data_IF_007038318043
#
_entry.id   IF_007038318043
#
_cell.length_a   1.000
_cell.length_b   1.000
_cell.length_c   1.000
_cell.angle_alpha   90.00
_cell.angle_beta   90.00
_cell.angle_gamma   90.00
#
_symmetry.space_group_name_H-M   'P 1'
#
loop_
_entity.id
_entity.type
_entity.pdbx_description
1 polymer ?
#
# COMPACT_ATOMS: atom_id res chain seq x y z
N UNK A 1 17.89 1.88 12.47
CA UNK A 1 18.09 1.04 13.69
C UNK A 1 19.48 1.05 14.36
N UNK A 2 20.44 0.65 13.71
CA UNK A 2 21.64 0.53 14.16
C UNK A 2 22.19 1.90 14.84
N UNK A 3 22.05 2.44 14.32
CA UNK A 3 22.29 4.24 14.61
C UNK A 3 21.57 4.34 15.74
N UNK A 4 20.30 4.57 16.23
CA UNK A 4 19.39 4.67 17.41
C UNK A 4 19.31 3.37 18.57
N UNK A 5 19.36 2.41 18.38
CA UNK A 5 19.93 1.05 19.43
C UNK A 5 21.12 0.29 18.71
N UNK A 6 21.95 1.25 19.50
CA UNK A 6 23.47 0.52 18.82
C UNK A 6 23.69 -0.78 20.00
N UNK A 7 23.34 -0.87 21.06
CA UNK A 7 23.60 -1.46 22.32
C UNK A 7 22.62 -3.06 22.10
N UNK A 8 21.56 -2.66 21.06
CA UNK A 8 20.27 -3.88 20.86
C UNK A 8 20.97 -5.34 19.90
N UNK A 9 22.12 -4.30 19.26
CA UNK A 9 22.08 -5.60 17.99
C UNK A 9 21.60 -5.60 16.84
N UNK A 10 20.84 -4.51 16.10
CA UNK A 10 20.20 -4.72 15.11
C UNK A 10 20.88 -5.92 14.24
N UNK A 11 19.64 -6.50 13.45
CA UNK A 11 19.99 -7.48 12.28
C UNK A 11 19.40 -7.69 11.46
N UNK A 12 19.57 -7.05 10.17
CA UNK A 12 18.72 -7.18 9.33
C UNK A 12 18.67 -8.40 8.43
N UNK A 13 17.50 -9.05 8.65
CA UNK A 13 17.28 -10.73 7.89
C UNK A 13 17.25 -10.80 6.47
N UNK A 14 17.17 -9.72 5.77
CA UNK A 14 17.39 -10.10 4.27
C UNK A 14 18.96 -10.03 3.85
N UNK A 15 19.95 -9.31 4.39
CA UNK A 15 21.29 -9.10 3.93
C UNK A 15 21.95 -10.27 5.08
N UNK A 16 21.67 -10.31 6.68
CA UNK A 16 22.31 -10.84 7.30
C UNK A 16 21.39 -12.11 8.39
N UNK A 17 20.89 -12.87 7.33
CA UNK A 17 20.18 -14.31 7.35
C UNK A 17 20.65 -15.00 8.65
N UNK A 18 21.68 -15.17 9.53
CA UNK A 18 22.81 -16.20 9.99
C UNK A 18 22.63 -15.62 11.25
N UNK A 19 22.53 -14.46 11.23
CA UNK A 19 22.90 -13.23 12.57
C UNK A 19 22.50 -13.32 13.63
N UNK A 20 22.52 -13.24 14.95
CA UNK A 20 21.81 -13.03 16.01
C UNK A 20 21.84 -12.29 16.77
N UNK A 21 21.08 -11.31 17.37
CA UNK A 21 20.73 -9.63 18.11
C UNK A 21 19.61 -9.98 18.69
N UNK A 22 19.56 -8.62 19.46
CA UNK A 22 17.68 -8.68 19.95
C UNK A 22 16.98 -7.95 19.37
N UNK A 23 16.92 -7.08 18.51
CA UNK A 23 15.96 -6.26 17.36
C UNK A 23 16.36 -7.00 15.95
N UNK A 24 15.51 -7.82 14.99
CA UNK A 24 15.19 -8.16 14.01
C UNK A 24 14.53 -7.11 13.16
N UNK A 25 15.04 -6.58 11.80
CA UNK A 25 14.37 -5.89 10.84
C UNK A 25 14.28 -7.18 9.36
N UNK A 26 13.37 -7.05 8.96
CA UNK A 26 12.49 -7.94 8.11
C UNK A 26 11.25 -7.54 6.77
N UNK A 27 11.35 -7.74 6.09
CA UNK A 27 9.97 -7.46 5.03
C UNK A 27 9.83 -8.98 5.31
N UNK A 28 8.31 -8.17 5.37
CA UNK A 28 6.97 -9.37 4.93
C UNK A 28 7.24 -11.29 4.54
N UNK A 29 7.90 -10.80 3.50
CA UNK A 29 8.21 -12.22 2.62
C UNK A 29 9.20 -12.75 3.10
N UNK A 30 10.45 -12.38 3.53
CA UNK A 30 11.44 -12.92 4.13
C UNK A 30 11.17 -13.16 5.41
N UNK A 31 10.22 -12.93 6.35
CA UNK A 31 10.00 -13.27 7.80
C UNK A 31 9.05 -14.57 7.41
N UNK A 32 8.07 -14.58 6.26
CA UNK A 32 7.00 -15.87 5.79
C UNK A 32 8.05 -16.37 5.70
N UNK A 33 9.14 -16.25 4.57
CA UNK A 33 10.01 -17.25 4.09
C UNK A 33 10.50 -18.55 5.40
N UNK A 34 11.08 -17.37 6.37
CA UNK A 34 12.17 -17.86 7.52
C UNK A 34 11.06 -18.93 8.68
N UNK A 35 9.85 -18.66 8.49
CA UNK A 35 9.14 -19.35 9.50
C UNK A 35 8.40 -20.52 9.22
N UNK A 36 8.56 -20.58 8.28
CA UNK A 36 7.85 -21.74 7.08
C UNK A 36 9.24 -22.67 6.66
N UNK A 37 10.46 -22.20 7.16
CA UNK A 37 11.86 -23.25 6.61
C UNK A 37 11.83 -24.02 7.96
N UNK A 38 12.51 -24.94 7.66
CA UNK A 38 13.07 -26.35 8.92
C UNK A 38 14.18 -26.84 8.49
N UNK A 39 15.25 -26.89 9.39
CA UNK A 39 16.22 -27.42 9.61
C UNK A 39 16.40 -29.27 8.94
N UNK A 40 17.30 -29.59 8.91
CA UNK A 40 17.10 -31.36 8.50
C UNK A 40 16.57 -31.80 10.00
N UNK A 41 16.48 -31.35 11.35
CA UNK A 41 15.89 -32.15 12.47
C UNK A 41 14.32 -31.63 12.51
N UNK A 42 14.04 -31.24 11.91
CA UNK A 42 12.46 -30.02 11.52
C UNK A 42 11.87 -28.71 12.63
N UNK A 43 13.37 -28.57 12.87
CA UNK A 43 13.55 -27.23 13.94
C UNK A 43 13.32 -25.95 12.95
N UNK A 44 12.49 -24.77 13.30
CA UNK A 44 12.45 -23.49 12.78
C UNK A 44 13.59 -22.91 13.40
N UNK A 45 13.66 -21.71 12.90
CA UNK A 45 14.76 -21.19 12.98
C UNK A 45 13.89 -20.24 14.22
N UNK A 46 12.84 -19.32 14.18
CA UNK A 46 12.15 -19.17 14.71
C UNK A 46 10.88 -19.54 15.62
N UNK A 47 10.71 -19.71 16.85
CA UNK A 47 9.74 -20.41 17.52
C UNK A 47 8.82 -19.75 17.49
N UNK A 48 7.77 -19.83 17.85
CA UNK A 48 6.17 -19.13 18.09
C UNK A 48 6.39 -17.85 19.45
N UNK A 49 7.25 -18.53 20.08
CA UNK A 49 7.53 -17.54 21.49
C UNK A 49 8.93 -16.93 21.31
N UNK A 50 9.77 -16.82 19.74
CA UNK A 50 11.04 -16.41 19.58
C UNK A 50 10.48 -14.87 20.42
N UNK A 51 10.30 -13.88 20.12
CA UNK A 51 9.94 -12.36 19.95
C UNK A 51 8.85 -12.18 21.02
N UNK A 52 9.38 -11.63 21.90
CA UNK A 52 8.16 -10.54 23.00
C UNK A 52 7.34 -9.60 22.12
N UNK A 53 7.89 -9.03 21.30
CA UNK A 53 7.06 -7.83 20.36
C UNK A 53 7.29 -8.10 19.07
N UNK A 54 5.98 -7.67 18.45
CA UNK A 54 6.32 -7.78 16.72
C UNK A 54 5.61 -6.21 16.28
N UNK A 55 6.98 -5.37 15.58
CA UNK A 55 6.30 -3.94 15.21
C UNK A 55 6.66 -4.33 13.28
N UNK A 56 4.53 -3.81 13.78
CA UNK A 56 4.31 -4.12 11.98
C UNK A 56 4.02 -2.73 11.46
N UNK A 57 4.82 -2.25 10.17
CA UNK A 57 4.95 -1.04 9.88
C UNK A 57 4.01 -1.19 8.33
N UNK A 58 2.70 -0.22 8.47
CA UNK A 58 2.14 -0.46 7.34
C UNK A 58 1.04 -1.08 7.53
N UNK A 59 0.55 -1.60 8.71
CA UNK A 59 -0.59 -2.54 9.20
C UNK A 59 -2.06 -2.23 8.93
N UNK A 60 -1.97 -2.36 7.40
CA UNK A 60 -3.24 -1.85 7.24
C UNK A 60 -3.63 -3.33 6.13
N UNK A 61 -4.85 -3.42 5.72
CA UNK A 61 -5.56 -4.69 4.82
C UNK A 61 -4.67 -5.60 4.05
N UNK A 62 -4.15 -5.27 3.33
CA UNK A 62 -3.03 -5.54 2.25
C UNK A 62 -2.24 -6.56 2.41
N UNK A 63 -1.67 -6.08 3.91
CA UNK A 63 -0.88 -6.38 4.79
C UNK A 63 -1.57 -7.53 5.87
N UNK A 64 -2.44 -7.48 6.83
CA UNK A 64 -3.13 -8.59 6.77
C UNK A 64 -3.12 -9.67 6.02
N UNK A 65 -4.01 -9.38 4.52
CA UNK A 65 -4.76 -10.91 3.84
C UNK A 65 -3.54 -11.06 3.55
N UNK A 66 -2.74 -10.77 3.01
CA UNK A 66 -1.42 -11.48 2.35
C UNK A 66 -0.06 -12.29 3.80
N UNK A 67 -0.20 -11.32 4.69
CA UNK A 67 1.18 -12.02 5.72
C UNK A 67 0.37 -12.34 6.53
N UNK A 68 -1.07 -12.17 7.35
CA UNK A 68 -1.94 -12.96 8.43
C UNK A 68 -0.93 -14.11 9.10
N UNK A 69 -0.81 -15.03 8.71
CA UNK A 69 0.28 -15.92 9.22
C UNK A 69 1.15 -15.86 10.32
N UNK A 70 1.88 -14.39 9.85
CA UNK A 70 2.91 -14.11 10.52
C UNK A 70 2.65 -13.56 12.21
N UNK A 71 1.89 -12.76 11.92
CA UNK A 71 1.22 -12.23 13.21
C UNK A 71 0.65 -13.48 14.11
N UNK A 72 0.18 -14.54 13.37
CA UNK A 72 -0.51 -15.44 13.85
C UNK A 72 0.56 -16.48 14.71
N UNK A 73 1.48 -16.17 13.72
CA UNK A 73 2.42 -17.35 14.12
C UNK A 73 3.04 -17.03 15.45
N UNK A 74 3.58 -15.87 16.16
CA UNK A 74 4.19 -15.90 17.19
C UNK A 74 3.28 -15.01 18.03
N UNK A 75 3.86 -15.88 19.14
CA UNK A 75 3.16 -15.61 20.60
C UNK A 75 3.78 -14.26 20.84
N UNK A 76 3.28 -12.81 20.64
CA UNK A 76 3.90 -11.92 21.07
C UNK A 76 3.03 -10.90 21.16
N UNK A 77 3.65 -9.72 22.32
CA UNK A 77 2.33 -8.24 22.11
C UNK A 77 2.66 -7.75 20.20
N UNK A 78 1.56 -7.19 19.61
CA UNK A 78 1.96 -6.54 18.52
C UNK A 78 1.57 -5.08 18.30
N UNK A 79 2.01 -4.40 17.78
CA UNK A 79 2.04 -2.96 17.50
C UNK A 79 2.16 -2.59 16.31
N UNK A 80 0.96 -1.84 15.68
CA UNK A 80 0.90 -1.98 14.25
C UNK A 80 0.95 0.06 14.12
N UNK A 81 1.65 0.06 12.96
CA UNK A 81 1.79 1.67 12.63
C UNK A 81 1.23 1.94 11.33
N UNK A 82 0.48 2.80 11.06
CA UNK A 82 0.04 3.28 9.97
C UNK A 82 -0.33 4.41 9.32
N UNK A 83 -0.42 4.56 7.98
CA UNK A 83 -0.57 6.42 7.63
C UNK A 83 -2.00 6.37 6.86
N UNK A 84 -3.05 5.38 7.13
CA UNK A 84 -4.03 5.21 6.87
C UNK A 84 -5.28 6.00 7.73
N UNK A 85 -6.22 7.13 7.22
CA UNK A 85 -6.58 7.49 8.65
C UNK A 85 -7.80 6.64 8.80
N UNK A 86 -8.00 7.01 9.87
CA UNK A 86 -8.57 6.10 11.36
C UNK A 86 -9.50 5.38 10.81
N UNK A 87 -10.67 6.79 9.61
CA UNK A 87 -11.88 6.43 9.63
C UNK A 87 -11.98 5.18 8.02
N UNK A 88 -10.57 5.22 7.63
CA UNK A 88 -10.24 4.36 6.55
C UNK A 88 -9.59 3.22 6.95
N UNK A 89 -9.39 2.37 7.95
CA UNK A 89 -8.45 1.61 8.71
C UNK A 89 -9.80 0.17 8.23
N UNK A 90 -9.59 -0.58 7.89
CA UNK A 90 -10.60 -1.78 7.81
C UNK A 90 -10.52 -2.55 9.10
N UNK A 91 -12.20 -2.94 9.07
CA UNK A 91 -12.21 -3.89 10.73
C UNK A 91 -11.35 -4.63 10.95
N UNK A 92 -10.92 -5.71 9.62
CA UNK A 92 -9.71 -6.63 10.10
C UNK A 92 -8.72 -6.71 10.72
N UNK A 93 -7.85 -5.24 10.77
CA UNK A 93 -7.17 -4.62 11.21
C UNK A 93 -7.03 -4.42 12.63
N UNK A 94 -8.26 -3.58 13.39
CA UNK A 94 -8.36 -3.70 14.51
C UNK A 94 -8.89 -5.10 15.17
N UNK A 95 -9.26 -6.33 14.18
CA UNK A 95 -9.18 -7.58 15.19
C UNK A 95 -8.29 -8.13 15.55
N UNK A 96 -7.29 -7.94 14.25
CA UNK A 96 -6.15 -8.21 14.77
C UNK A 96 -5.30 -7.78 15.99
N UNK A 97 -5.63 -6.37 16.26
CA UNK A 97 -4.91 -5.62 17.22
C UNK A 97 -5.75 -5.73 18.80
N UNK A 98 -6.88 -6.47 18.71
CA UNK A 98 -8.57 -6.24 19.49
C UNK A 98 -8.49 -5.10 19.79
N UNK A 99 -8.87 -4.65 18.89
CA UNK A 99 -9.22 -3.28 19.11
C UNK A 99 -10.26 -3.05 19.20
N UNK A 100 -11.52 -1.67 19.39
CA UNK A 100 -12.83 -1.72 19.58
C UNK A 100 -12.79 -0.98 17.52
N UNK A 101 -13.79 -0.82 16.94
CA UNK A 101 -13.51 -0.74 15.45
C UNK A 101 -13.70 1.37 15.26
N UNK A 102 -12.35 1.63 14.91
CA UNK A 102 -12.76 3.42 14.68
C UNK A 102 -11.73 3.23 16.26
N UNK A 103 -11.24 3.15 17.06
CA UNK A 103 -10.65 3.03 18.25
C UNK A 103 -8.98 3.19 18.39
N UNK A 104 -8.43 3.31 17.47
CA UNK A 104 -7.13 3.31 17.69
C UNK A 104 -6.41 3.41 19.28
N UNK A 105 -5.29 2.84 19.59
CA UNK A 105 -4.68 3.18 20.60
C UNK A 105 -4.00 4.73 21.08
N UNK A 106 -3.53 4.95 19.39
CA UNK A 106 -3.17 6.49 19.55
C UNK A 106 -2.82 6.90 18.27
N UNK A 107 -3.54 8.18 17.71
CA UNK A 107 -3.31 8.74 16.95
C UNK A 107 -2.70 10.39 16.70
N UNK A 108 -1.67 10.34 15.98
CA UNK A 108 -0.89 11.65 15.64
C UNK A 108 -1.24 11.99 14.42
N UNK A 109 -2.10 13.14 14.25
CA UNK A 109 -2.49 13.72 13.39
C UNK A 109 -1.72 14.75 12.51
N UNK A 110 -2.30 14.66 10.64
CA UNK A 110 -1.37 15.29 9.98
C UNK A 110 -1.24 16.90 10.51
N UNK A 111 -2.57 17.24 11.17
CA UNK A 111 -2.20 18.67 11.44
C UNK A 111 -1.94 19.23 12.52
N UNK A 112 -1.46 18.24 13.42
CA UNK A 112 -0.29 18.03 13.99
C UNK A 112 0.84 18.10 14.07
N UNK A 113 1.09 17.16 13.08
CA UNK A 113 2.69 16.76 12.25
C UNK A 113 3.19 18.39 12.06
N UNK A 114 2.26 18.88 11.48
CA UNK A 114 2.53 20.00 10.01
C UNK A 114 2.85 21.17 11.68
N UNK A 115 1.79 21.30 12.42
CA UNK A 115 1.96 22.70 13.39
C UNK A 115 3.29 22.44 14.26
N UNK A 116 4.06 20.66 14.52
CA UNK A 116 4.93 20.68 15.00
C UNK A 116 6.05 20.73 14.10
N UNK A 117 6.01 20.73 12.79
CA UNK A 117 7.06 20.68 11.67
C UNK A 117 7.75 19.51 11.27
N UNK A 118 7.65 18.49 11.61
CA UNK A 118 7.56 17.07 11.49
C UNK A 118 6.81 16.86 10.34
N UNK A 119 6.20 17.62 9.43
CA UNK A 119 5.45 17.45 7.98
C UNK A 119 5.49 18.75 7.45
N UNK A 120 5.41 19.06 5.91
CA UNK A 120 4.72 20.05 5.27
C UNK A 120 3.53 19.66 5.00
N UNK A 121 2.32 21.12 5.19
CA UNK A 121 1.43 21.48 4.79
C UNK A 121 1.22 20.43 2.91
N UNK A 122 0.10 19.79 3.29
CA UNK A 122 -0.04 19.65 1.42
C UNK A 122 -0.89 20.54 0.51
N UNK A 123 -0.21 20.90 -0.66
CA UNK A 123 -0.48 21.90 -1.35
C UNK A 123 -1.82 20.91 -2.48
N UNK A 124 -3.29 21.31 -2.20
CA UNK A 124 -3.84 20.74 -3.42
C UNK A 124 -4.12 21.45 -4.83
N UNK A 125 -3.36 20.91 -5.70
CA UNK A 125 -3.65 21.56 -6.80
C UNK A 125 -4.80 20.67 -7.69
N UNK A 126 -5.74 21.51 -7.96
CA UNK A 126 -7.11 20.95 -9.03
C UNK A 126 -6.49 21.37 -10.78
N UNK A 127 -6.08 20.15 -11.33
CA UNK A 127 -5.73 20.55 -12.96
C UNK A 127 -7.22 20.00 -12.87
N UNK A 128 -7.75 21.09 -14.34
CA UNK A 128 -9.05 20.69 -15.02
C UNK A 128 -8.39 20.44 -16.14
N UNK A 129 -8.66 18.67 -16.35
CA UNK A 129 -8.01 18.13 -17.53
C UNK A 129 -9.31 18.58 -18.97
N UNK A 130 -9.63 18.70 -19.86
CA UNK A 130 -10.02 18.63 -20.58
C UNK A 130 -11.32 17.24 -20.70
N UNK A 131 -10.63 16.32 -21.09
CA UNK A 131 -11.71 15.38 -21.06
C UNK A 131 -12.48 14.63 -19.71
N UNK A 132 -11.55 14.71 -18.57
CA UNK A 132 -12.61 14.60 -17.42
C UNK A 132 -13.68 15.59 -17.44
N UNK A 133 -14.11 16.38 -17.77
CA UNK A 133 -14.94 17.63 -17.71
C UNK A 133 -16.21 17.54 -18.80
N UNK A 134 -15.40 17.26 -20.35
CA UNK A 134 -16.33 17.15 -21.12
C UNK A 134 -16.62 15.81 -21.97
N UNK A 135 -16.02 14.63 -21.61
CA UNK A 135 -15.58 13.31 -22.29
C UNK A 135 -14.66 13.55 -23.38
N UNK A 136 -14.40 12.40 -24.44
CA UNK A 136 -13.74 12.49 -25.18
C UNK A 136 -14.86 12.19 -25.96
N UNK A 137 -14.70 12.84 -27.75
CA UNK A 137 -15.46 12.39 -29.04
C UNK A 137 -14.71 11.93 -29.95
N UNK A 138 -14.80 10.73 -30.43
CA UNK A 138 -13.70 10.46 -31.86
C UNK A 138 -13.71 11.63 -32.75
N UNK A 139 -14.60 12.41 -33.16
CA UNK A 139 -14.11 13.26 -33.83
C UNK A 139 -13.05 14.49 -33.71
N UNK A 140 -13.41 14.20 -32.45
CA UNK A 140 -11.77 15.36 -31.85
C UNK A 140 -10.70 14.98 -31.81
N UNK A 141 -10.70 13.74 -31.61
CA UNK A 141 -9.01 13.19 -31.56
C UNK A 141 -8.21 13.22 -33.19
N UNK A 142 -6.77 13.16 -32.45
CA UNK A 142 -6.23 13.10 -33.48
C UNK A 142 -6.01 11.81 -34.31
N UNK A 143 -5.68 12.02 -35.71
CA UNK A 143 -5.30 11.09 -36.43
C UNK A 143 -4.29 9.54 -35.84
N UNK A 144 -3.75 9.97 -35.22
CA UNK A 144 -2.98 8.83 -34.18
C UNK A 144 -3.98 8.22 -33.21
N UNK A 145 -4.68 8.96 -32.79
CA UNK A 145 -5.47 8.87 -31.34
C UNK A 145 -6.89 7.82 -31.69
N UNK A 146 -6.67 8.27 -33.01
CA UNK A 146 -8.37 7.83 -33.86
C UNK A 146 -7.77 6.12 -33.85
N UNK A 147 -6.99 5.86 -34.49
CA UNK A 147 -5.79 4.38 -34.83
C UNK A 147 -6.16 3.70 -33.42
N UNK A 148 -5.71 4.08 -32.37
CA UNK A 148 -5.59 3.74 -30.99
C UNK A 148 -7.24 3.78 -30.62
N UNK A 149 -8.03 4.31 -31.16
CA UNK A 149 -9.49 4.22 -30.62
C UNK A 149 -10.03 3.38 -30.79
N UNK A 150 -9.26 2.75 -32.56
CA UNK A 150 -10.59 1.97 -33.38
C UNK A 150 -9.94 0.11 -33.44
N UNK A 151 -8.49 0.22 -32.83
CA UNK A 151 -8.13 -1.06 -32.10
C UNK A 151 -7.96 -1.56 -30.74
N UNK A 152 -8.99 -0.39 -29.75
CA UNK A 152 -9.14 -0.87 -28.93
C UNK A 152 -10.88 -2.02 -28.46
N UNK A 153 -10.31 -2.33 -27.67
CA UNK A 153 -11.50 -3.88 -27.67
C UNK A 153 -12.57 -3.04 -26.52
N UNK A 154 -13.76 -3.05 -27.00
CA UNK A 154 -14.84 -2.07 -26.06
C UNK A 154 -15.76 -2.78 -26.10
N UNK A 155 -15.68 -3.87 -25.04
CA UNK A 155 -16.37 -5.64 -24.85
C UNK A 155 -17.42 -4.86 -24.07
N UNK A 156 -17.78 -3.97 -23.42
CA UNK A 156 -19.02 -3.36 -22.72
C UNK A 156 -20.12 -2.83 -23.09
N UNK A 157 -20.17 -2.36 -23.90
CA UNK A 157 -21.49 -2.08 -24.84
C UNK A 157 -22.73 -2.71 -25.39
N UNK A 158 -23.39 -2.53 -24.68
CA UNK A 158 -24.71 -3.67 -25.05
C UNK A 158 -24.83 -3.65 -26.67
N UNK A 159 -24.35 -2.83 -27.56
CA UNK A 159 -24.54 -2.35 -29.24
C UNK A 159 -23.15 -3.15 -29.91
N UNK A 160 -22.07 -3.23 -28.75
CA UNK A 160 -21.16 -3.82 -29.91
C UNK A 160 -20.68 -3.25 -30.98
N UNK A 161 -20.33 -2.01 -31.01
CA UNK A 161 -19.40 -1.45 -31.93
C UNK A 161 -18.14 -0.04 -30.93
N UNK A 162 -17.30 0.47 -32.02
CA UNK A 162 -16.82 1.58 -31.50
C UNK A 162 -17.40 2.67 -30.96
N UNK A 163 -17.44 2.95 -29.80
CA UNK A 163 -18.64 4.61 -29.12
C UNK A 163 -17.96 5.57 -29.74
N UNK A 164 -18.49 6.00 -30.28
CA UNK A 164 -18.50 7.93 -31.08
C UNK A 164 -18.26 8.72 -29.47
N UNK A 165 -18.16 8.15 -28.31
CA UNK A 165 -18.36 9.44 -27.73
C UNK A 165 -18.03 8.50 -26.26
N UNK A 166 -17.04 8.67 -24.90
CA UNK A 166 -16.68 8.48 -24.20
C UNK A 166 -17.48 9.57 -23.16
N UNK A 167 -18.09 9.88 -22.08
CA UNK A 167 -18.76 10.05 -21.32
C UNK A 167 -17.59 10.84 -20.43
N UNK A 168 -17.58 11.28 -19.98
CA UNK A 168 -16.38 12.42 -18.79
C UNK A 168 -16.56 11.14 -17.36
N UNK A 169 -17.31 10.90 -16.93
CA UNK A 169 -17.69 9.83 -15.56
C UNK A 169 -16.71 8.43 -16.03
N UNK A 170 -16.52 8.71 -17.27
CA UNK A 170 -16.45 6.95 -18.00
C UNK A 170 -14.77 7.18 -18.14
N UNK A 171 -14.18 8.06 -18.46
CA UNK A 171 -12.76 8.52 -19.41
C UNK A 171 -11.59 7.80 -18.10
N UNK A 172 -11.38 7.88 -17.17
CA UNK A 172 -10.79 7.33 -15.95
C UNK A 172 -11.03 6.10 -15.78
N UNK A 173 -11.69 5.16 -16.56
CA UNK A 173 -11.58 3.51 -16.68
C UNK A 173 -11.80 3.07 -17.81
N UNK A 174 -11.07 4.04 -18.63
CA UNK A 174 -11.51 3.52 -20.50
C UNK A 174 -10.05 4.17 -20.86
N UNK A 175 -9.41 5.31 -20.29
CA UNK A 175 -8.03 6.02 -21.07
C UNK A 175 -7.27 6.10 -20.15
N UNK A 176 -5.95 5.24 -19.79
CA UNK A 176 -4.72 6.14 -19.46
C UNK A 176 -4.55 7.04 -20.55
N UNK A 177 -4.51 7.84 -20.56
CA UNK A 177 -3.97 8.92 -21.58
C UNK A 177 -2.44 9.23 -20.93
N UNK A 178 -1.81 8.96 -21.81
CA UNK A 178 -0.34 9.80 -22.07
C UNK A 178 -0.50 11.43 -21.55
N UNK A 179 -1.09 12.59 -22.02
CA UNK A 179 -1.33 13.79 -22.08
C UNK A 179 -1.83 13.67 -20.85
N UNK A 180 -2.41 13.04 -20.39
CA UNK A 180 -2.65 13.48 -18.59
C UNK A 180 -1.95 13.18 -17.96
N UNK A 181 -0.96 12.38 -17.97
CA UNK A 181 0.32 12.13 -17.24
C UNK A 181 1.48 12.86 -17.28
N UNK A 182 1.48 13.50 -18.70
CA UNK A 182 2.71 14.64 -18.73
C UNK A 182 2.04 15.74 -18.16
N UNK A 183 0.26 16.27 -18.31
CA UNK A 183 -0.05 17.46 -17.91
C UNK A 183 0.26 17.37 -16.13
N UNK A 184 0.10 16.62 -15.40
CA UNK A 184 0.50 15.81 -14.06
C UNK A 184 1.60 16.09 -13.49
N UNK A 185 2.71 15.76 -14.37
CA UNK A 185 3.93 15.90 -14.72
C UNK A 185 4.78 17.14 -14.01
N UNK A 186 4.16 17.82 -15.36
CA UNK A 186 4.27 19.27 -15.46
C UNK A 186 4.28 20.50 -14.42
N UNK A 187 3.55 19.92 -13.21
CA UNK A 187 2.70 20.98 -12.38
C UNK A 187 4.18 20.44 -11.08
#
# INVERSE_FOLDING_TARGET
FKSHLPDSSPVNLITEKEAEGRVYASTYPTMLSLINQRDREGKGRFGPGYFDLVIIDEAHRSVYQKYGAIFEYFDSLLVGLTATPRDDIDRNTYELFRLEQGVPTDVYELDEAVREGFLVPARQLSVPLKYQREGIKYDDLSEEDKEHWEERDWQEDEEGGTPDEVKAGSVNRWLFNEDTVDKVLQF
#
